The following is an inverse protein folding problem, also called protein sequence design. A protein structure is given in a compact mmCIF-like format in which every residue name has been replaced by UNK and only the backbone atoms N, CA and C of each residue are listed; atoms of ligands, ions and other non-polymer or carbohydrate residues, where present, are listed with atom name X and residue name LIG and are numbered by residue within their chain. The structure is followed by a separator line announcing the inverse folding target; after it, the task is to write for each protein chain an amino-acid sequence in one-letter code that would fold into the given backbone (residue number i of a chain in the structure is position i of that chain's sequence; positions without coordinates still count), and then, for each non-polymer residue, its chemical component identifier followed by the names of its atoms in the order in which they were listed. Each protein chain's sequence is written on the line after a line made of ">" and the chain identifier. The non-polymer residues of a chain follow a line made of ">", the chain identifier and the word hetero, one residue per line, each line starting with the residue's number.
data_IF_458929281496
#
_entry.id   IF_458929281496
#
_cell.length_a   1.000
_cell.length_b   1.000
_cell.length_c   1.000
_cell.angle_alpha   90.00
_cell.angle_beta   90.00
_cell.angle_gamma   90.00
#
_symmetry.space_group_name_H-M   'P 1'
#
loop_
_entity.id
_entity.type
_entity.pdbx_description
1 polymer ?
#
# COMPACT_ATOMS: atom_id res chain seq x y z
N UNK A 1 12.68 -8.80 -15.28
CA UNK A 1 12.29 -7.37 -13.86
C UNK A 1 11.51 -6.91 -14.47
N UNK A 2 10.11 -7.28 -14.55
CA UNK A 2 9.39 -6.24 -14.80
C UNK A 2 9.05 -5.03 -13.95
N UNK A 3 9.34 -3.74 -15.20
CA UNK A 3 8.53 -2.48 -14.66
C UNK A 3 8.79 -2.19 -13.19
N UNK A 4 9.02 -1.25 -12.97
CA UNK A 4 8.66 -0.05 -11.92
C UNK A 4 6.82 0.13 -11.77
N UNK A 5 6.56 -1.23 -10.55
CA UNK A 5 5.28 -0.87 -10.51
C UNK A 5 4.93 0.43 -10.10
N UNK A 6 4.04 1.30 -10.81
CA UNK A 6 3.73 2.62 -9.77
C UNK A 6 3.12 2.25 -8.73
N UNK A 7 3.33 2.67 -7.65
CA UNK A 7 2.85 2.68 -6.03
C UNK A 7 1.31 2.51 -5.79
N UNK A 8 1.03 3.43 -6.84
CA UNK A 8 -0.82 3.44 -6.51
C UNK A 8 -1.45 1.54 -7.35
N UNK A 9 -0.70 1.56 -8.69
CA UNK A 9 -1.00 0.55 -9.18
C UNK A 9 -0.44 -1.51 -8.17
N UNK A 10 0.35 -1.01 -7.47
CA UNK A 10 0.50 -2.02 -6.19
C UNK A 10 -0.03 -1.75 -4.88
N UNK A 11 -0.64 -0.71 -5.08
CA UNK A 11 -1.74 -1.09 -3.39
C UNK A 11 -3.21 -1.23 -3.91
N UNK A 12 -3.72 -1.32 -5.15
CA UNK A 12 -4.58 -1.34 -5.96
C UNK A 12 -4.64 -3.00 -6.39
N UNK A 13 -3.43 -3.94 -6.39
CA UNK A 13 -2.86 -4.64 -7.00
C UNK A 13 -3.50 -5.62 -5.17
N UNK A 14 -2.95 -5.26 -4.22
CA UNK A 14 -3.05 -5.93 -2.58
C UNK A 14 -4.59 -5.71 -2.77
N UNK A 15 -4.88 -4.34 -3.31
CA UNK A 15 -6.72 -4.81 -2.37
C UNK A 15 -7.13 -5.59 -3.07
N UNK A 16 -7.11 -5.67 -4.40
CA UNK A 16 -7.80 -7.05 -5.13
C UNK A 16 -7.35 -8.12 -4.74
N UNK A 17 -6.49 -8.34 -4.82
CA UNK A 17 -5.51 -10.41 -4.30
C UNK A 17 -6.00 -10.17 -2.94
N UNK A 18 -6.02 -9.44 -1.76
CA UNK A 18 -5.67 -9.62 -0.34
C UNK A 18 -6.74 -9.37 0.27
N UNK A 19 -8.08 -8.37 -0.34
CA UNK A 19 -8.84 -7.89 0.58
C UNK A 19 -7.92 -6.72 1.20
N UNK A 20 -6.98 -6.02 1.46
CA UNK A 20 -6.73 -5.46 2.35
C UNK A 20 -6.92 -4.24 3.16
N UNK A 21 -7.51 -3.22 1.69
CA UNK A 21 -8.10 -2.25 2.79
C UNK A 21 -9.98 -2.86 3.11
N UNK A 22 -11.00 -3.70 2.69
CA UNK A 22 -11.99 -4.53 2.51
C UNK A 22 -12.63 -4.21 4.03
N UNK A 23 -11.61 -4.76 5.09
CA UNK A 23 -11.61 -4.21 6.46
C UNK A 23 -11.37 -2.79 7.20
N UNK A 24 -10.97 -2.32 6.24
CA UNK A 24 -10.59 -0.52 6.66
C UNK A 24 -11.85 -0.03 6.55
N UNK A 25 -12.79 0.20 7.58
CA UNK A 25 -14.31 0.97 7.14
C UNK A 25 -13.28 2.35 7.02
N UNK A 26 -12.44 3.11 7.12
CA UNK A 26 -11.82 4.09 6.95
C UNK A 26 -10.35 4.74 6.82
N UNK A 27 -10.13 4.82 6.00
CA UNK A 27 -8.37 5.35 6.38
C UNK A 27 -8.06 6.88 6.24
N UNK A 28 -7.78 6.94 7.39
CA UNK A 28 -7.86 8.50 7.90
C UNK A 28 -6.49 8.60 8.46
N UNK A 29 -6.00 9.71 9.03
CA UNK A 29 -4.97 10.27 9.79
C UNK A 29 -4.54 9.32 10.81
N UNK A 30 -5.33 8.71 11.43
CA UNK A 30 -5.16 7.65 13.02
C UNK A 30 -5.07 6.30 12.16
N UNK A 31 -5.03 6.10 11.23
CA UNK A 31 -4.78 4.48 10.56
C UNK A 31 -3.75 4.59 9.54
N UNK A 32 -3.35 5.60 9.12
CA UNK A 32 -2.44 5.60 7.84
C UNK A 32 -1.01 4.97 8.19
N UNK A 33 -0.87 5.46 9.45
CA UNK A 33 0.66 4.88 9.51
C UNK A 33 0.85 3.20 10.04
N UNK A 34 -0.39 2.84 10.91
CA UNK A 34 -0.20 1.87 10.81
C UNK A 34 -0.42 0.68 9.15
N UNK A 35 -0.95 0.97 8.53
CA UNK A 35 -1.35 0.61 6.78
C UNK A 35 -0.33 0.69 6.23
N UNK A 36 0.85 1.87 6.24
CA UNK A 36 2.24 1.87 5.72
C UNK A 36 3.34 0.70 6.47
N UNK A 37 2.86 0.68 7.62
CA UNK A 37 3.71 -0.23 8.17
C UNK A 37 3.65 -1.82 7.75
N UNK A 38 2.20 -2.23 7.99
CA UNK A 38 2.10 -3.47 7.43
C UNK A 38 2.01 -3.73 5.79
N UNK A 39 2.24 -2.65 5.20
CA UNK A 39 2.58 -2.66 3.49
C UNK A 39 4.04 -3.07 3.70
N UNK A 40 4.80 -2.41 4.45
CA UNK A 40 6.24 -2.73 4.17
C UNK A 40 6.54 -3.96 4.67
N UNK A 41 6.21 -4.53 5.77
CA UNK A 41 5.91 -5.54 6.25
C UNK A 41 5.67 -6.65 5.50
N UNK A 42 4.75 -6.27 4.69
CA UNK A 42 4.30 -7.41 3.74
C UNK A 42 5.52 -7.85 2.65
N UNK A 43 5.87 -6.07 2.19
CA UNK A 43 7.21 -6.21 1.29
C UNK A 43 8.16 -7.05 1.67
N UNK A 44 8.96 -6.70 2.77
CA UNK A 44 9.83 -7.46 3.20
C UNK A 44 9.70 -9.12 3.46
N UNK A 45 8.36 -9.57 3.57
CA UNK A 45 8.22 -10.94 4.07
C UNK A 45 8.36 -11.31 2.81
N UNK A 46 7.50 -10.72 1.37
CA UNK A 46 7.23 -11.41 0.53
C UNK A 46 8.91 -11.21 -0.64
N UNK A 47 9.34 -10.05 -0.50
CA UNK A 47 10.85 -9.90 -1.17
C UNK A 47 12.05 -9.78 -0.40
N UNK A 48 11.79 -9.90 0.54
CA UNK A 48 13.18 -9.94 1.15
C UNK A 48 13.57 -8.54 1.60
N UNK A 49 13.07 -7.53 0.68
CA UNK A 49 12.99 -6.35 0.90
C UNK A 49 12.30 -5.02 0.99
N UNK A 50 12.15 -3.93 1.48
CA UNK A 50 11.12 -2.76 0.97
C UNK A 50 11.29 -2.31 -0.45
N UNK A 51 9.97 -2.80 -1.33
CA UNK A 51 10.01 -2.49 -2.19
C UNK A 51 9.59 -0.70 -2.41
N UNK A 52 9.29 -0.05 -1.77
CA UNK A 52 8.62 1.49 -1.99
C UNK A 52 9.48 2.31 -0.32
N UNK A 53 9.34 3.31 -0.31
CA UNK A 53 9.75 4.13 0.98
C UNK A 53 8.14 4.41 1.81
N UNK A 54 8.22 4.82 2.93
CA UNK A 54 7.23 4.81 3.56
C UNK A 54 6.16 6.12 3.19
N UNK A 55 7.13 6.96 2.54
CA UNK A 55 6.25 8.17 2.02
C UNK A 55 5.81 8.24 0.40
N UNK A 56 6.25 7.29 -0.36
CA UNK A 56 5.84 6.37 -1.51
C UNK A 56 4.20 5.81 -1.02
N UNK A 57 4.35 4.40 -0.33
CA UNK A 57 3.26 4.03 -0.04
C UNK A 57 2.25 5.09 0.19
N UNK A 58 2.21 6.15 1.28
CA UNK A 58 1.58 7.00 2.14
C UNK A 58 0.76 7.58 0.31
N UNK A 59 1.83 8.12 -0.06
CA UNK A 59 1.01 9.34 -1.67
C UNK A 59 0.47 8.00 -2.13
N UNK A 60 0.92 6.86 -2.18
CA UNK A 60 0.22 5.68 -3.25
C UNK A 60 -1.52 5.41 -2.60
N UNK A 61 -1.51 5.76 -1.58
CA UNK A 61 -2.71 5.09 -0.70
C UNK A 61 -3.34 6.51 -0.86
N UNK A 62 -3.14 7.64 -0.51
CA UNK A 62 -3.54 8.91 -1.00
C UNK A 62 -4.62 9.18 -2.01
N UNK A 63 -3.40 8.87 -3.33
CA UNK A 63 -4.29 8.88 -4.57
C UNK A 63 -5.00 8.01 -4.75
N UNK A 64 -4.67 6.35 -4.59
CA UNK A 64 -6.01 5.42 -4.36
C UNK A 64 -7.12 5.94 -3.91
N UNK A 65 -7.13 6.49 -2.41
CA UNK A 65 -8.22 6.43 -1.59
C UNK A 65 -8.72 7.49 -2.63
N UNK A 66 -8.30 9.10 -2.92
CA UNK A 66 -8.77 10.44 -3.45
C UNK A 66 -9.04 9.95 -4.89
N UNK A 67 -9.14 9.54 -5.78
CA UNK A 67 -9.18 9.48 -6.69
C UNK A 67 -10.63 8.22 -7.34
N UNK A 68 -10.74 7.30 -6.25
CA UNK A 68 -11.81 6.36 -7.15
C UNK A 68 -13.00 6.53 -6.52
#
# INVERSE_FOLDING_TARGET
>A
MESNKDVVSFIAELDEKKNFFHNVNEINKYNMGAIVELIQYQNIKEYGESLYTREEIRRGIKKYTQGS
#
